data_IF_385721780692
#
_entry.id   IF_385721780692
#
_cell.length_a   1.000
_cell.length_b   1.000
_cell.length_c   1.000
_cell.angle_alpha   90.00
_cell.angle_beta   90.00
_cell.angle_gamma   90.00
#
_symmetry.space_group_name_H-M   'P 1'
#
loop_
_entity.id
_entity.type
_entity.pdbx_description
1 polymer ?
#
# COMPACT_ATOMS: atom_id res chain seq x y z
N UNK A 1 -6.69 -7.13 -13.46
CA UNK A 1 -5.04 -6.66 -13.50
C UNK A 1 -4.40 -7.13 -12.54
N UNK A 2 -5.43 -7.56 -11.38
CA UNK A 2 -4.73 -7.66 -9.82
C UNK A 2 -4.40 -8.97 -9.54
N UNK A 3 -4.77 -10.09 -10.68
CA UNK A 3 -4.91 -11.36 -10.78
C UNK A 3 -3.98 -12.05 -11.97
N UNK A 4 -3.34 -13.22 -11.50
CA UNK A 4 -2.35 -13.67 -12.19
C UNK A 4 -3.24 -14.22 -13.62
N UNK A 5 -2.18 -14.07 -14.90
CA UNK A 5 -1.34 -13.63 -15.13
C UNK A 5 -0.73 -12.32 -15.22
N UNK A 6 -2.13 -11.40 -14.87
CA UNK A 6 -2.09 -9.51 -15.59
C UNK A 6 -1.05 -8.92 -14.71
N UNK A 7 -1.04 -9.46 -13.25
CA UNK A 7 -0.52 -8.59 -12.20
C UNK A 7 0.83 -8.55 -12.03
N UNK A 8 1.89 -8.84 -12.95
CA UNK A 8 3.27 -8.88 -13.14
C UNK A 8 3.14 -7.73 -14.07
N UNK A 9 2.96 -7.67 -14.65
CA UNK A 9 2.71 -6.61 -15.28
C UNK A 9 2.37 -5.34 -15.10
N UNK A 10 0.97 -5.63 -14.60
CA UNK A 10 0.21 -4.29 -14.18
C UNK A 10 0.94 -3.28 -12.74
N UNK A 11 1.20 -4.00 -11.85
CA UNK A 11 1.75 -3.66 -11.03
C UNK A 11 2.99 -2.71 -11.40
N UNK A 12 3.52 -2.87 -12.07
CA UNK A 12 4.60 -1.36 -12.43
C UNK A 12 3.68 -0.19 -13.67
N UNK A 13 2.42 -0.65 -13.56
CA UNK A 13 2.13 -0.14 -15.06
C UNK A 13 0.42 0.23 -14.77
N UNK A 14 0.38 0.81 -13.12
CA UNK A 14 -0.69 1.30 -12.42
C UNK A 14 -1.15 2.40 -13.12
N UNK A 15 -0.38 3.08 -13.64
CA UNK A 15 -1.15 4.86 -14.18
C UNK A 15 -1.65 4.41 -15.41
N UNK A 16 -1.34 3.58 -16.00
CA UNK A 16 -2.39 2.66 -17.71
C UNK A 16 -3.29 2.64 -17.09
N UNK A 17 -3.96 1.95 -16.43
CA UNK A 17 -5.12 1.08 -15.81
C UNK A 17 -6.08 1.59 -15.17
N UNK A 18 -5.88 3.05 -14.34
CA UNK A 18 -6.51 3.53 -12.91
C UNK A 18 -5.79 4.86 -13.29
N UNK A 19 -6.92 5.74 -12.44
CA UNK A 19 -6.86 7.48 -12.38
C UNK A 19 -5.60 7.57 -11.65
N UNK A 20 -4.51 7.90 -11.76
CA UNK A 20 -3.73 8.36 -10.94
C UNK A 20 -3.03 10.30 -11.10
N UNK A 21 -2.93 11.01 -10.16
CA UNK A 21 -1.56 11.98 -10.43
C UNK A 21 -0.42 11.88 -9.45
N UNK A 22 0.87 12.24 -10.35
CA UNK A 22 1.74 12.72 -10.28
C UNK A 22 2.42 13.32 -8.89
N UNK A 23 2.85 13.24 -8.11
CA UNK A 23 3.54 14.19 -7.12
C UNK A 23 4.67 14.11 -7.19
N UNK A 24 4.82 15.77 -7.53
CA UNK A 24 6.52 16.07 -7.62
C UNK A 24 7.16 16.20 -6.43
N UNK A 25 8.32 15.22 -6.24
CA UNK A 25 9.15 15.34 -5.38
C UNK A 25 10.67 16.01 -6.18
N UNK A 26 11.42 16.99 -5.22
CA UNK A 26 12.61 17.09 -5.47
C UNK A 26 13.50 15.80 -4.95
N UNK A 27 14.68 15.18 -5.80
CA UNK A 27 15.67 14.58 -5.66
C UNK A 27 16.05 14.68 -3.94
N UNK A 28 16.57 14.35 -3.29
CA UNK A 28 17.01 14.79 -2.14
C UNK A 28 18.44 13.79 -2.10
N UNK A 29 19.78 14.35 -1.46
CA UNK A 29 21.10 14.02 -1.63
C UNK A 29 21.08 12.71 -1.99
N UNK A 30 21.73 12.15 -2.88
CA UNK A 30 22.22 10.52 -3.38
C UNK A 30 22.95 10.28 -1.87
N UNK A 31 22.30 9.64 -1.01
CA UNK A 31 22.65 7.92 -0.08
C UNK A 31 23.70 7.15 -0.95
N UNK A 32 24.60 7.57 -1.03
CA UNK A 32 25.57 6.04 -1.49
C UNK A 32 25.44 4.78 -0.66
N UNK A 33 24.48 4.10 -1.22
CA UNK A 33 23.85 2.65 -0.70
C UNK A 33 25.11 2.12 -0.91
N UNK A 34 25.88 1.31 -0.26
CA UNK A 34 27.25 0.72 0.11
C UNK A 34 26.03 -0.72 -0.48
N UNK A 35 26.76 -1.03 -1.54
CA UNK A 35 25.93 -2.62 -2.04
C UNK A 35 26.98 -3.74 -1.35
N UNK A 36 26.54 -4.28 -0.37
CA UNK A 36 27.21 -5.47 -0.38
C UNK A 36 26.10 -6.99 -0.24
N UNK A 37 26.68 -7.51 -1.66
CA UNK A 37 25.92 -8.30 -2.12
C UNK A 37 26.25 -9.85 -1.36
N UNK A 38 25.56 -10.24 -0.29
CA UNK A 38 26.10 -11.69 0.47
C UNK A 38 25.37 -12.62 -0.84
N UNK A 39 26.15 -13.23 -1.60
CA UNK A 39 25.48 -14.00 -2.72
C UNK A 39 24.85 -15.80 -1.74
N UNK A 40 25.02 -15.48 -0.70
CA UNK A 40 24.87 -17.00 0.04
C UNK A 40 23.97 -17.01 1.55
N UNK A 41 23.20 -16.04 1.22
CA UNK A 41 22.00 -16.23 2.18
C UNK A 41 20.91 -17.29 1.60
N UNK A 42 20.71 -17.83 2.66
CA UNK A 42 19.61 -19.10 2.94
C UNK A 42 18.16 -18.42 3.66
N UNK A 43 17.37 -19.31 3.01
CA UNK A 43 16.04 -19.06 3.67
C UNK A 43 15.41 -20.35 4.31
N UNK A 44 15.40 -20.71 5.06
CA UNK A 44 14.39 -21.81 5.65
C UNK A 44 13.13 -21.69 5.45
N UNK A 45 12.78 -22.71 4.79
CA UNK A 45 11.13 -22.71 4.50
C UNK A 45 10.46 -23.59 4.96
N UNK A 46 11.16 -24.38 5.65
CA UNK A 46 10.35 -25.43 6.71
C UNK A 46 11.73 -26.08 7.42
N UNK A 47 11.03 -26.83 8.23
CA UNK A 47 12.01 -27.40 9.58
C UNK A 47 13.03 -27.59 9.11
N UNK A 48 12.57 -28.47 7.84
CA UNK A 48 13.88 -29.04 8.01
C UNK A 48 14.54 -28.82 5.86
N UNK A 49 14.35 -27.50 5.29
CA UNK A 49 14.10 -27.43 4.30
C UNK A 49 14.41 -25.64 3.88
N UNK A 50 15.79 -25.67 3.87
CA UNK A 50 16.71 -24.64 3.47
C UNK A 50 16.89 -24.60 2.00
N UNK A 51 17.12 -23.17 1.12
CA UNK A 51 16.81 -22.91 -0.13
C UNK A 51 17.91 -21.57 -0.12
N UNK A 52 18.56 -21.16 -1.44
CA UNK A 52 19.38 -19.94 -1.42
C UNK A 52 18.41 -18.78 -1.59
N UNK A 53 18.65 -18.27 -1.28
CA UNK A 53 17.38 -16.65 -1.24
C UNK A 53 16.99 -16.48 -2.68
N UNK A 54 18.25 -16.08 -3.19
CA UNK A 54 18.07 -15.90 -4.78
C UNK A 54 17.46 -17.27 -5.29
N UNK A 55 17.20 -18.35 -5.34
CA UNK A 55 16.33 -19.22 -5.67
C UNK A 55 14.77 -19.58 -5.13
N UNK A 56 14.92 -18.78 -4.03
CA UNK A 56 13.37 -18.25 -3.10
C UNK A 56 12.72 -17.63 -3.78
N UNK A 57 13.51 -16.78 -4.00
CA UNK A 57 12.56 -15.07 -4.62
C UNK A 57 12.77 -15.20 -6.10
N UNK A 58 13.37 -16.33 -6.59
CA UNK A 58 12.90 -16.30 -8.02
C UNK A 58 11.96 -16.99 -8.66
N UNK A 59 11.20 -18.13 -7.54
CA UNK A 59 10.30 -19.13 -7.74
C UNK A 59 9.03 -18.71 -7.18
N UNK A 60 8.80 -17.80 -5.95
CA UNK A 60 7.86 -16.83 -5.87
C UNK A 60 7.65 -15.55 -6.80
N UNK A 61 6.51 -14.78 -6.49
CA UNK A 61 5.93 -13.68 -7.25
C UNK A 61 6.92 -12.48 -6.60
N UNK A 62 7.64 -12.62 -6.05
CA UNK A 62 8.63 -11.05 -5.47
C UNK A 62 8.55 -10.22 -6.84
N UNK A 63 8.73 -8.89 -7.08
CA UNK A 63 9.22 -8.12 -7.75
C UNK A 63 10.72 -7.74 -7.77
N UNK A 64 10.71 -7.08 -6.61
CA UNK A 64 12.04 -6.95 -5.53
C UNK A 64 11.88 -6.90 -4.27
N UNK A 65 13.17 -7.40 -3.65
CA UNK A 65 13.44 -7.61 -2.42
C UNK A 65 14.88 -6.73 -2.25
N UNK A 66 14.82 -6.07 -0.69
CA UNK A 66 15.68 -5.45 0.13
C UNK A 66 15.86 -5.39 1.39
N UNK A 67 16.91 -5.94 1.48
CA UNK A 67 17.53 -6.07 3.02
C UNK A 67 18.40 -4.59 3.09
N UNK A 68 18.29 -4.29 4.23
CA UNK A 68 18.94 -2.77 5.28
C UNK A 68 19.46 -3.38 6.52
N UNK A 69 20.59 -3.20 7.09
CA UNK A 69 20.83 -3.72 8.52
C UNK A 69 21.74 -2.10 8.88
N UNK A 70 21.27 -1.55 10.03
CA UNK A 70 22.04 -0.31 10.61
C UNK A 70 22.46 0.51 9.51
N UNK A 71 21.35 0.61 8.44
CA UNK A 71 21.22 1.82 7.30
C UNK A 71 22.05 1.51 6.45
N UNK A 72 22.81 0.15 6.34
CA UNK A 72 23.53 -0.24 5.23
C UNK A 72 22.36 -1.33 4.05
N UNK A 73 22.34 -1.17 3.04
CA UNK A 73 21.72 -2.22 1.98
C UNK A 73 23.12 -3.33 2.34
N UNK A 74 22.55 -4.52 2.41
CA UNK A 74 23.13 -5.87 2.92
C UNK A 74 22.88 -7.00 1.69
N UNK A 75 21.32 -6.82 1.05
CA UNK A 75 20.97 -7.70 -0.29
C UNK A 75 19.87 -6.87 -0.98
N UNK A 76 20.11 -7.04 -2.03
CA UNK A 76 18.90 -6.50 -2.97
C UNK A 76 18.86 -6.78 -4.36
N UNK A 77 17.39 -7.69 -4.42
CA UNK A 77 17.43 -8.19 -5.46
C UNK A 77 16.39 -7.86 -6.38
N UNK A 78 15.89 -8.28 -7.58
CA UNK A 78 15.19 -7.44 -8.34
C UNK A 78 14.64 -8.70 -9.62
N UNK A 79 13.51 -9.11 -9.93
CA UNK A 79 13.22 -9.96 -10.97
C UNK A 79 13.12 -9.36 -12.21
N UNK A 80 12.90 -10.26 -13.57
CA UNK A 80 13.15 -9.69 -14.66
C UNK A 80 12.27 -8.72 -15.14
N UNK A 81 10.79 -8.77 -14.13
CA UNK A 81 10.19 -7.73 -14.43
C UNK A 81 10.12 -6.24 -14.00
N UNK A 82 11.23 -6.26 -12.94
CA UNK A 82 11.53 -5.02 -11.99
C UNK A 82 12.91 -4.44 -11.82
N UNK A 83 13.38 -3.56 -12.18
CA UNK A 83 14.46 -2.89 -11.59
C UNK A 83 14.38 -1.66 -10.36
N UNK A 84 16.03 -1.11 -10.16
CA UNK A 84 15.89 -0.22 -9.22
C UNK A 84 15.02 1.31 -9.96
N UNK A 85 14.46 0.81 -11.21
CA UNK A 85 13.73 2.49 -11.16
C UNK A 85 12.55 2.02 -11.97
N UNK A 86 12.19 1.10 -11.69
CA UNK A 86 10.86 0.69 -12.02
C UNK A 86 9.79 1.10 -11.11
N UNK A 87 8.86 1.90 -11.47
CA UNK A 87 7.54 1.95 -10.37
C UNK A 87 7.27 0.88 -10.17
N UNK A 88 6.40 0.46 -8.90
CA UNK A 88 5.69 -0.50 -8.59
C UNK A 88 4.56 0.08 -7.47
N UNK A 89 3.49 -0.39 -7.66
CA UNK A 89 2.33 -0.60 -6.41
C UNK A 89 2.67 -0.68 -5.35
N UNK A 90 2.53 -0.12 -4.27
CA UNK A 90 2.67 -0.39 -2.67
C UNK A 90 1.49 -1.04 -2.13
N UNK A 91 0.67 -0.85 -2.46
CA UNK A 91 -1.24 -1.21 -1.62
C UNK A 91 -0.95 -0.56 -0.34
N UNK A 92 -1.28 -1.35 0.60
CA UNK A 92 -1.31 -1.13 1.94
C UNK A 92 -0.54 0.00 2.71
N UNK A 93 0.82 -0.56 2.02
CA UNK A 93 2.23 0.07 2.43
C UNK A 93 1.93 2.09 2.40
N UNK A 94 0.87 1.76 1.41
CA UNK A 94 0.99 3.53 1.49
C UNK A 94 0.23 4.04 3.33
N UNK A 95 -0.57 3.56 3.43
CA UNK A 95 -0.86 3.84 5.04
C UNK A 95 -0.06 4.23 6.05
N UNK A 96 1.47 3.33 6.04
CA UNK A 96 2.37 3.49 6.87
C UNK A 96 3.00 4.93 6.04
N UNK A 97 2.71 5.54 5.04
CA UNK A 97 3.49 7.07 4.41
C UNK A 97 2.17 8.17 5.19
N UNK A 98 0.53 7.52 4.99
CA UNK A 98 -0.07 8.57 5.70
C UNK A 98 -0.16 8.83 6.86
N UNK A 99 0.23 7.56 7.44
CA UNK A 99 0.68 7.83 9.19
C UNK A 99 1.92 9.05 9.50
N UNK A 100 3.07 8.70 8.67
CA UNK A 100 4.25 9.45 8.99
C UNK A 100 3.29 10.81 8.37
N UNK A 101 2.41 11.14 7.61
CA UNK A 101 2.26 12.26 7.63
C UNK A 101 1.28 12.73 8.46
N UNK A 102 0.29 12.22 8.98
CA UNK A 102 -0.69 12.53 9.99
C UNK A 102 0.06 12.82 11.20
N UNK A 103 1.37 12.02 11.67
CA UNK A 103 2.06 12.24 12.76
C UNK A 103 3.09 13.66 12.29
N UNK A 104 3.50 14.24 11.62
CA UNK A 104 3.43 15.34 11.30
C UNK A 104 2.62 16.17 11.82
N UNK A 105 1.79 16.43 10.87
CA UNK A 105 0.50 17.48 11.37
C UNK A 105 0.23 17.58 12.85
N UNK A 106 0.19 16.56 13.67
CA UNK A 106 0.23 16.19 14.76
C UNK A 106 1.30 17.02 16.02
N UNK A 107 2.44 16.80 15.54
CA UNK A 107 3.54 17.34 15.78
C UNK A 107 3.58 19.24 15.45
N UNK A 108 2.96 19.06 14.59
CA UNK A 108 2.42 20.95 13.94
C UNK A 108 1.70 21.32 15.08
N UNK A 109 1.21 20.64 15.81
CA UNK A 109 -0.11 20.98 16.87
C UNK A 109 -1.27 21.26 16.25
N UNK A 110 -1.33 20.69 14.85
CA UNK A 110 -2.96 21.27 13.89
C UNK A 110 -4.05 20.28 14.20
N UNK A 111 -3.33 19.24 14.34
CA UNK A 111 -4.37 17.77 14.68
C UNK A 111 -3.88 16.97 16.33
N UNK A 112 -5.28 16.59 16.93
CA UNK A 112 -4.68 15.63 17.93
C UNK A 112 -5.29 14.43 17.43
N UNK A 113 -4.77 13.43 18.01
CA UNK A 113 -4.56 11.76 18.22
C UNK A 113 -6.12 11.67 19.05
N UNK A 114 -6.59 12.46 19.40
CA UNK A 114 -8.05 12.25 20.29
C UNK A 114 -9.20 13.06 19.53
N UNK A 115 -8.68 13.48 18.72
CA UNK A 115 -9.76 14.20 17.70
C UNK A 115 -10.30 13.33 17.20
N UNK A 116 -11.88 13.56 17.04
CA UNK A 116 -13.15 12.71 16.20
C UNK A 116 -12.57 12.59 14.95
N UNK A 117 -13.26 12.00 14.27
CA UNK A 117 -13.25 11.71 12.61
C UNK A 117 -14.05 12.84 12.31
N UNK A 118 -15.49 12.37 12.54
CA UNK A 118 -16.61 13.20 12.07
C UNK A 118 -16.48 14.88 12.51
N UNK A 119 -15.82 14.99 13.56
CA UNK A 119 -15.14 16.60 13.40
C UNK A 119 -14.47 17.13 12.22
N UNK A 120 -13.66 16.42 11.31
CA UNK A 120 -12.91 16.51 10.29
C UNK A 120 -13.38 16.22 9.18
N UNK A 121 -14.14 15.43 9.30
CA UNK A 121 -15.36 14.80 7.84
C UNK A 121 -16.91 14.53 8.43
N UNK A 122 -17.07 15.62 8.52
CA UNK A 122 -18.45 15.41 8.75
C UNK A 122 -19.57 14.47 8.06
N UNK A 123 -19.05 13.90 6.76
CA UNK A 123 -20.01 13.01 6.03
C UNK A 123 -20.04 11.58 6.75
N UNK A 124 -18.59 11.35 7.91
CA UNK A 124 -18.71 10.21 8.77
C UNK A 124 -20.06 10.29 9.50
N UNK A 125 -20.45 11.10 9.88
CA UNK A 125 -21.80 11.18 10.89
C UNK A 125 -22.54 10.19 10.58
N UNK A 126 -23.31 9.03 11.30
CA UNK A 126 -24.29 7.88 10.70
C UNK A 126 -23.50 7.06 10.44
N UNK A 127 -21.97 6.81 10.47
CA UNK A 127 -21.21 5.79 9.78
C UNK A 127 -20.64 4.83 10.92
N UNK A 128 -19.71 3.82 11.30
CA UNK A 128 -18.97 3.41 12.11
C UNK A 128 -17.21 4.11 12.53
N UNK A 129 -17.52 5.00 11.80
CA UNK A 129 -16.60 6.09 11.70
C UNK A 129 -16.63 7.35 12.36
N UNK A 130 -17.85 7.65 13.01
CA UNK A 130 -18.51 8.73 13.77
C UNK A 130 -17.87 9.56 15.22
N UNK A 131 -17.71 8.11 15.72
CA UNK A 131 -17.37 8.11 17.06
C UNK A 131 -15.65 7.84 17.35
N UNK A 132 -15.26 7.22 16.06
CA UNK A 132 -13.58 7.21 16.09
C UNK A 132 -12.93 8.03 16.24
N UNK A 133 -11.85 8.26 16.76
CA UNK A 133 -10.80 9.10 17.09
C UNK A 133 -9.65 8.88 15.63
N UNK A 134 -8.79 9.69 15.61
CA UNK A 134 -7.72 10.21 14.93
C UNK A 134 -6.86 8.88 14.96
N UNK A 135 -6.63 8.58 16.78
CA UNK A 135 -5.89 7.12 17.21
C UNK A 135 -6.47 5.55 17.14
N UNK A 136 -7.80 5.93 16.94
CA UNK A 136 -8.07 4.61 16.24
C UNK A 136 -7.98 4.13 14.48
N UNK A 137 -8.05 5.56 13.63
CA UNK A 137 -7.78 4.94 12.53
C UNK A 137 -6.26 4.85 12.64
N UNK A 138 -4.73 5.21 13.16
CA UNK A 138 -3.91 5.29 12.93
C UNK A 138 -3.77 3.15 13.76
N UNK A 139 -4.37 3.18 14.31
CA UNK A 139 -4.56 2.02 15.45
C UNK A 139 -5.21 0.83 13.93
N UNK A 140 -5.84 1.12 12.88
CA UNK A 140 -6.94 0.37 12.19
C UNK A 140 -7.89 -0.28 13.26
N UNK A 141 -8.19 0.24 14.34
CA UNK A 141 -9.44 -0.52 15.36
C UNK A 141 -10.37 0.24 15.46
N UNK A 142 -10.95 0.74 13.96
CA UNK A 142 -12.41 0.99 14.10
C UNK A 142 -13.45 0.02 13.41
N UNK A 143 -14.13 -0.54 14.53
CA UNK A 143 -14.99 -1.53 14.27
C UNK A 143 -16.27 -1.26 13.27
N UNK A 144 -16.21 -2.22 12.17
CA UNK A 144 -17.38 -2.40 11.06
C UNK A 144 -18.04 -3.18 11.05
N UNK A 145 -19.38 -2.99 9.97
CA UNK A 145 -19.63 -4.79 9.41
C UNK A 145 -19.21 -4.84 8.03
N UNK A 146 -17.99 -3.60 7.37
CA UNK A 146 -17.70 -3.83 6.29
C UNK A 146 -16.82 -5.05 5.85
N UNK A 147 -16.93 -5.73 4.96
CA UNK A 147 -16.21 -6.86 4.83
C UNK A 147 -15.82 -6.78 3.63
N UNK A 148 -14.59 -6.77 3.77
CA UNK A 148 -13.48 -6.93 2.66
C UNK A 148 -13.05 -8.34 1.54
N UNK A 149 -14.17 -8.67 0.92
CA UNK A 149 -14.39 -9.48 0.12
C UNK A 149 -13.42 -9.26 -1.58
N UNK A 150 -12.24 -9.78 -1.99
CA UNK A 150 -11.39 -9.25 -2.86
C UNK A 150 -11.98 -9.99 -4.18
N UNK A 151 -12.79 -11.04 -3.69
CA UNK A 151 -12.64 -11.58 -5.24
C UNK A 151 -14.42 -11.64 -5.55
N UNK A 152 -15.46 -10.63 -4.50
CA UNK A 152 -16.55 -9.88 -5.02
C UNK A 152 -16.43 -9.29 -6.22
N UNK A 153 -17.64 -10.14 -7.25
CA UNK A 153 -17.86 -9.24 -8.18
C UNK A 153 -19.26 -8.32 -8.01
N UNK A 154 -19.71 -8.42 -6.97
CA UNK A 154 -21.03 -7.60 -6.47
C UNK A 154 -20.92 -7.29 -5.35
N UNK A 155 -22.04 -6.22 -4.68
CA UNK A 155 -22.17 -5.85 -3.57
C UNK A 155 -21.66 -5.04 -3.08
N UNK A 156 -21.50 -4.32 -1.55
CA UNK A 156 -20.54 -3.30 -1.18
C UNK A 156 -19.00 -3.32 -1.33
N UNK A 157 -18.59 -4.48 -1.23
CA UNK A 157 -17.29 -4.51 -1.76
C UNK A 157 -16.79 -3.87 -3.04
N UNK A 158 -17.82 -4.24 -3.76
CA UNK A 158 -17.57 -3.53 -4.99
C UNK A 158 -17.99 -2.50 -5.43
N UNK A 159 -18.84 -1.65 -4.95
CA UNK A 159 -19.11 -0.40 -4.81
C UNK A 159 -18.27 0.41 -4.26
N UNK A 160 -17.71 0.07 -3.32
CA UNK A 160 -16.41 0.57 -2.58
C UNK A 160 -15.25 1.00 -3.44
N UNK A 161 -14.76 -0.56 -4.65
CA UNK A 161 -13.98 0.05 -5.38
C UNK A 161 -14.05 0.86 -6.21
N UNK A 162 -15.42 1.14 -6.90
CA UNK A 162 -15.94 1.90 -7.76
C UNK A 162 -15.70 3.13 -7.28
N UNK A 163 -15.99 3.51 -5.98
CA UNK A 163 -16.13 4.85 -5.11
C UNK A 163 -14.88 5.13 -5.05
N UNK A 164 -13.97 4.89 -5.31
CA UNK A 164 -12.21 4.57 -5.00
C UNK A 164 -11.34 4.53 -6.78
N UNK A 165 -12.10 4.23 -7.63
CA UNK A 165 -11.69 4.10 -9.27
C UNK A 165 -10.84 3.03 -9.22
N UNK A 166 -11.06 1.66 -8.52
CA UNK A 166 -10.69 0.73 -8.44
C UNK A 166 -10.61 -0.05 -10.02
N UNK A 167 -11.95 -0.03 -9.62
CA UNK A 167 -12.73 -0.56 -10.65
C UNK A 167 -13.57 0.58 -11.71
N UNK A 168 -14.17 0.08 -13.21
CA UNK A 168 -14.64 0.87 -13.66
C UNK A 168 -16.12 1.49 -13.35
N UNK A 169 -16.55 2.59 -12.88
CA UNK A 169 -17.21 3.11 -12.74
C UNK A 169 -18.54 3.22 -13.96
N UNK A 170 -19.90 3.16 -13.64
CA UNK A 170 -21.36 3.07 -14.29
C UNK A 170 -21.12 4.40 -15.08
N UNK A 171 -21.58 4.78 -16.42
CA UNK A 171 -21.15 5.87 -17.16
C UNK A 171 -22.12 7.11 -16.40
N UNK A 172 -23.18 6.76 -15.92
CA UNK A 172 -24.14 7.74 -15.07
C UNK A 172 -23.93 7.38 -13.14
N UNK A 173 -22.82 6.57 -12.92
CA UNK A 173 -22.71 6.49 -11.51
C UNK A 173 -21.80 7.80 -11.43
N UNK A 174 -22.00 8.72 -10.24
CA UNK A 174 -21.06 9.75 -9.97
C UNK A 174 -21.01 9.32 -8.23
N UNK A 175 -20.96 8.25 -7.80
CA UNK A 175 -20.38 7.32 -6.61
C UNK A 175 -19.04 8.37 -6.17
N UNK A 176 -18.54 8.44 -5.29
CA UNK A 176 -17.06 8.65 -4.98
C UNK A 176 -17.32 8.16 -3.28
N UNK A 177 -15.74 8.25 -2.96
CA UNK A 177 -15.57 7.70 -1.49
C UNK A 177 -16.76 8.10 -0.64
N UNK A 178 -16.30 9.69 0.05
CA UNK A 178 -17.51 10.37 0.63
C UNK A 178 -18.82 9.74 0.57
N UNK A 179 -19.53 9.82 -0.45
CA UNK A 179 -20.78 9.59 -0.60
C UNK A 179 -20.79 7.86 -0.36
N UNK A 180 -19.69 7.25 -0.12
CA UNK A 180 -20.12 5.41 -0.13
C UNK A 180 -20.01 5.37 1.49
N UNK A 181 -19.24 6.57 2.65
CA UNK A 181 -19.27 6.46 3.94
C UNK A 181 -20.62 6.81 4.36
#
# INVERSE_FOLDING_TARGET
WRLPPFNREAFSKVREIIPTASINWTKGPDKKVSEFKNKELTVKIRENEETLLDEFLSQTTVDAFHISHKGKTIYTWHSDYCSSTTPHIIFSVSKSLTALLIGCVIDEGLLSEETLVSQIIPETKGSAFEDASVRNLLDMSVSSNFIEDYEATSGIFLDYRQSTGWNPQDIDDTSHLKSFL
#
